data_IF_558167726673
#
_entry.id   IF_558167726673
#
_cell.length_a   1.000
_cell.length_b   1.000
_cell.length_c   1.000
_cell.angle_alpha   90.00
_cell.angle_beta   90.00
_cell.angle_gamma   90.00
#
_symmetry.space_group_name_H-M   'P 1'
#
loop_
_entity.id
_entity.type
_entity.pdbx_description
1 polymer ?
#
# COMPACT_ATOMS: atom_id res chain seq x y z
N UNK A 1 11.73 31.94 -5.02
CA UNK A 1 11.53 31.19 -6.23
C UNK A 1 10.40 30.44 -6.45
N UNK A 2 10.79 29.31 -5.08
CA UNK A 2 9.48 28.14 -5.31
C UNK A 2 7.70 28.55 -4.39
N UNK A 3 8.08 30.31 -3.90
CA UNK A 3 6.39 30.63 -3.48
C UNK A 3 5.53 30.62 -4.32
N UNK A 4 6.41 31.56 -5.87
CA UNK A 4 5.46 31.52 -6.88
C UNK A 4 5.16 30.43 -7.87
N UNK A 5 5.99 29.29 -7.93
CA UNK A 5 5.66 28.20 -7.69
C UNK A 5 4.37 27.18 -7.49
N UNK A 6 4.71 27.63 -5.76
CA UNK A 6 3.46 26.97 -5.01
C UNK A 6 1.97 27.93 -5.30
N UNK A 7 2.50 29.39 -5.77
CA UNK A 7 0.99 30.20 -5.93
C UNK A 7 0.24 29.88 -6.96
N UNK A 8 1.43 29.45 -8.46
CA UNK A 8 1.21 29.16 -9.46
C UNK A 8 0.21 28.02 -9.35
N UNK A 9 0.61 26.53 -8.79
CA UNK A 9 0.47 25.38 -8.69
C UNK A 9 -1.41 25.58 -8.02
N UNK A 10 -1.21 26.28 -6.74
CA UNK A 10 -2.68 26.88 -6.26
C UNK A 10 -3.19 27.46 -7.41
N UNK A 11 -3.04 28.44 -7.71
CA UNK A 11 -4.21 28.92 -9.07
C UNK A 11 -4.33 28.00 -9.89
N UNK A 12 -3.39 27.30 -10.32
CA UNK A 12 -4.20 26.31 -11.66
C UNK A 12 -5.41 25.15 -10.69
N UNK A 13 -5.06 25.30 -9.90
CA UNK A 13 -5.95 23.78 -9.06
C UNK A 13 -7.64 24.51 -9.51
N UNK A 14 -7.73 25.66 -9.04
CA UNK A 14 -9.18 26.42 -8.76
C UNK A 14 -9.56 26.24 -10.16
N UNK A 15 -9.14 26.17 -11.62
CA UNK A 15 -9.88 26.15 -12.28
C UNK A 15 -10.12 24.50 -12.99
N UNK A 16 -9.20 23.67 -12.18
CA UNK A 16 -9.72 22.35 -12.58
C UNK A 16 -10.77 21.77 -11.83
N UNK A 17 -10.92 22.46 -10.25
CA UNK A 17 -11.86 21.68 -9.31
C UNK A 17 -13.20 22.51 -9.92
N UNK A 18 -13.50 24.26 -10.18
CA UNK A 18 -13.87 24.32 -11.13
C UNK A 18 -15.14 23.42 -12.67
N UNK A 19 -14.48 22.96 -13.72
CA UNK A 19 -14.36 21.84 -14.91
C UNK A 19 -14.92 20.56 -14.28
N UNK A 20 -14.14 20.33 -12.74
CA UNK A 20 -14.86 18.93 -12.17
C UNK A 20 -15.99 18.86 -11.36
N UNK A 21 -16.73 19.81 -11.08
CA UNK A 21 -17.69 20.12 -10.32
C UNK A 21 -18.43 20.11 -11.24
N UNK A 22 -18.92 21.11 -12.51
CA UNK A 22 -19.86 20.59 -12.88
C UNK A 22 -20.18 19.41 -14.35
N UNK A 23 -18.64 18.16 -13.73
CA UNK A 23 -18.98 17.36 -14.90
C UNK A 23 -19.46 15.83 -14.01
N UNK A 24 -19.87 15.31 -14.30
CA UNK A 24 -20.21 13.89 -13.39
C UNK A 24 -19.25 13.15 -12.78
N UNK A 25 -18.03 13.36 -12.86
CA UNK A 25 -16.67 12.63 -12.08
C UNK A 25 -16.96 13.49 -10.85
N UNK A 26 -16.93 14.99 -10.48
CA UNK A 26 -17.00 15.96 -9.34
C UNK A 26 -18.15 15.12 -8.85
N UNK A 27 -19.11 14.76 -9.50
CA UNK A 27 -20.99 14.54 -8.64
C UNK A 27 -20.10 13.33 -8.27
N UNK A 28 -19.86 12.03 -8.34
CA UNK A 28 -19.41 10.99 -8.48
C UNK A 28 -18.39 10.68 -6.86
N UNK A 29 -17.71 11.43 -7.43
CA UNK A 29 -16.90 11.81 -5.97
C UNK A 29 -17.61 12.31 -5.32
N UNK A 30 -18.33 13.58 -5.18
CA UNK A 30 -19.57 14.47 -4.19
C UNK A 30 -20.30 13.09 -3.82
N UNK A 31 -20.25 12.21 -4.24
CA UNK A 31 -21.60 11.30 -3.99
C UNK A 31 -20.77 10.22 -2.86
N UNK A 32 -19.75 9.86 -3.59
CA UNK A 32 -18.95 9.10 -2.57
C UNK A 32 -18.38 9.91 -1.08
N UNK A 33 -18.31 11.11 -1.73
CA UNK A 33 -18.24 12.45 0.33
C UNK A 33 -18.88 12.56 0.58
N UNK A 34 -20.30 12.58 0.07
CA UNK A 34 -22.01 12.95 0.88
C UNK A 34 -22.06 12.09 1.74
N UNK A 35 -22.16 10.47 1.01
CA UNK A 35 -21.98 9.07 1.65
C UNK A 35 -20.98 9.04 2.92
N UNK A 36 -20.35 9.87 3.12
CA UNK A 36 -19.29 9.96 4.20
C UNK A 36 -19.34 11.62 4.19
N UNK A 37 -20.78 12.59 4.47
CA UNK A 37 -20.24 14.47 4.57
C UNK A 37 -21.64 14.18 4.99
N UNK A 38 -22.32 13.96 6.05
CA UNK A 38 -23.27 14.25 6.95
C UNK A 38 -22.16 14.96 8.29
N UNK A 39 -22.01 16.12 7.73
CA UNK A 39 -21.01 16.66 9.16
C UNK A 39 -19.57 17.13 8.46
N UNK A 40 -19.12 18.67 8.23
CA UNK A 40 -18.28 19.28 8.24
C UNK A 40 -17.36 18.97 8.45
N UNK A 41 -16.14 19.21 7.96
CA UNK A 41 -14.70 19.45 8.62
C UNK A 41 -14.04 18.34 9.51
N UNK A 42 -14.76 17.43 9.80
CA UNK A 42 -14.90 16.26 10.96
C UNK A 42 -14.48 14.52 9.72
N UNK A 43 -14.30 14.92 8.62
CA UNK A 43 -14.06 13.64 7.71
C UNK A 43 -13.10 13.02 7.07
N UNK A 44 -11.97 13.80 6.98
CA UNK A 44 -10.43 13.11 7.06
C UNK A 44 -9.74 12.30 7.72
N UNK A 45 -10.13 12.53 8.87
CA UNK A 45 -9.58 11.79 10.13
C UNK A 45 -10.44 10.20 10.02
N UNK A 46 -11.72 10.14 10.12
CA UNK A 46 -11.69 8.73 10.23
C UNK A 46 -11.88 8.06 9.21
N UNK A 47 -11.70 8.40 7.59
CA UNK A 47 -11.23 7.83 6.23
C UNK A 47 -9.39 7.50 6.87
N UNK A 48 -8.76 8.77 7.22
CA UNK A 48 -7.18 8.12 7.14
C UNK A 48 -7.02 7.02 8.50
N UNK A 49 -7.77 7.24 9.62
CA UNK A 49 -7.75 6.34 10.48
C UNK A 49 -8.24 4.67 10.46
N UNK A 50 -9.05 4.68 9.39
CA UNK A 50 -9.35 2.96 8.62
C UNK A 50 -8.36 2.59 7.96
N UNK A 51 -7.63 3.39 6.90
CA UNK A 51 -6.79 3.28 6.20
C UNK A 51 -5.04 3.10 7.29
N UNK A 52 -5.00 3.46 8.16
CA UNK A 52 -3.69 3.37 8.73
C UNK A 52 -3.89 1.99 9.58
N UNK A 53 -5.17 1.20 9.75
CA UNK A 53 -5.74 0.14 10.52
C UNK A 53 -5.73 -0.84 9.69
N UNK A 54 -5.73 -0.48 7.78
CA UNK A 54 -5.31 -1.27 7.05
C UNK A 54 -3.62 -1.54 7.02
N UNK A 55 -3.32 -0.57 6.70
CA UNK A 55 -1.88 -0.44 6.75
C UNK A 55 -1.21 -1.84 7.89
N UNK A 56 -1.72 -0.94 9.41
CA UNK A 56 -0.65 -1.83 10.22
C UNK A 56 -1.34 -3.40 10.27
N UNK A 57 -2.36 -4.01 9.85
CA UNK A 57 -2.93 -4.98 9.48
C UNK A 57 -1.92 -5.64 7.84
N UNK A 58 -1.93 -4.75 7.18
CA UNK A 58 -0.81 -5.53 6.13
C UNK A 58 0.37 -5.51 5.90
N UNK A 59 1.42 -4.39 7.08
CA UNK A 59 2.68 -5.05 7.41
C UNK A 59 2.46 -5.79 8.50
N UNK A 60 1.31 -6.34 9.46
CA UNK A 60 1.51 -7.23 9.96
C UNK A 60 1.73 -8.64 9.34
N UNK A 61 0.36 -8.95 8.25
CA UNK A 61 0.74 -9.85 7.38
C UNK A 61 1.74 -9.86 6.58
N UNK A 62 2.41 -8.98 6.24
CA UNK A 62 3.90 -8.86 5.45
C UNK A 62 5.52 -9.45 6.05
N UNK A 63 4.94 -9.56 7.58
CA UNK A 63 6.23 -9.85 8.78
C UNK A 63 6.06 -11.43 9.01
N UNK A 64 4.44 -11.77 8.85
CA UNK A 64 4.30 -12.98 8.75
C UNK A 64 4.60 -14.59 7.67
N UNK A 65 4.69 -13.51 6.66
CA UNK A 65 4.97 -13.66 5.12
C UNK A 65 6.21 -13.81 5.38
N UNK A 66 7.24 -13.15 5.30
CA UNK A 66 8.28 -12.62 5.23
C UNK A 66 8.89 -13.69 6.47
N UNK A 67 8.18 -14.46 7.16
CA UNK A 67 9.06 -15.31 7.94
C UNK A 67 8.34 -16.86 7.79
N UNK A 68 7.60 -16.98 6.91
CA UNK A 68 7.31 -18.51 6.64
C UNK A 68 8.15 -18.52 5.32
N UNK A 69 8.78 -17.56 4.48
CA UNK A 69 9.35 -17.54 3.47
C UNK A 69 10.98 -18.02 3.97
N UNK A 70 11.60 -17.29 4.83
CA UNK A 70 12.35 -17.85 5.53
C UNK A 70 12.85 -18.87 6.30
N UNK A 71 11.91 -19.11 6.52
CA UNK A 71 11.39 -20.97 6.70
C UNK A 71 11.30 -22.05 6.10
N UNK A 72 10.83 -21.65 4.46
CA UNK A 72 10.86 -22.35 3.88
C UNK A 72 11.83 -22.59 3.26
N UNK A 73 12.89 -21.45 3.31
CA UNK A 73 14.12 -21.36 2.65
C UNK A 73 15.46 -22.28 3.44
N UNK A 74 14.84 -22.27 4.58
CA UNK A 74 15.60 -23.16 5.91
C UNK A 74 15.60 -25.02 5.11
N UNK A 75 14.35 -24.83 4.79
CA UNK A 75 13.92 -26.06 4.41
C UNK A 75 14.43 -26.97 3.30
N UNK A 76 14.09 -25.61 1.92
CA UNK A 76 14.63 -25.92 0.89
C UNK A 76 16.38 -26.35 0.90
N UNK A 77 17.08 -25.56 1.90
CA UNK A 77 18.38 -25.71 1.89
C UNK A 77 18.77 -26.70 2.70
N UNK A 78 17.69 -27.25 3.75
CA UNK A 78 18.12 -28.82 4.40
C UNK A 78 17.59 -29.85 3.18
N UNK A 79 16.90 -29.99 2.19
CA UNK A 79 16.51 -31.04 1.46
C UNK A 79 17.98 -31.12 1.00
N UNK A 80 18.28 -29.88 0.08
CA UNK A 80 19.44 -29.42 -0.63
C UNK A 80 20.61 -30.33 -0.06
N UNK A 81 20.96 -30.38 0.94
CA UNK A 81 22.03 -30.63 1.99
C UNK A 81 21.84 -31.79 2.20
N UNK A 82 20.63 -32.62 2.47
CA UNK A 82 20.67 -33.96 2.83
C UNK A 82 20.58 -34.58 1.12
N UNK A 83 20.58 -33.96 -0.31
CA UNK A 83 20.69 -34.68 -1.49
C UNK A 83 21.88 -34.36 -1.92
N UNK A 84 23.23 -33.48 -1.35
CA UNK A 84 24.33 -33.58 -1.30
C UNK A 84 24.96 -34.47 -0.92
N UNK A 85 24.77 -34.84 0.46
CA UNK A 85 25.27 -35.94 1.35
C UNK A 85 25.53 -37.09 0.65
N UNK A 86 24.40 -37.72 0.09
CA UNK A 86 24.60 -39.15 -0.85
C UNK A 86 25.24 -39.19 -1.70
N UNK A 87 25.34 -38.20 -2.48
CA UNK A 87 26.56 -38.07 -3.96
C UNK A 87 27.93 -37.77 -3.68
N UNK A 88 28.08 -37.18 -2.09
CA UNK A 88 29.44 -37.25 -1.87
C UNK A 88 30.18 -38.97 -1.39
N UNK A 89 29.30 -39.61 -1.00
CA UNK A 89 29.26 -41.08 -0.93
C UNK A 89 29.82 -42.39 -2.11
N UNK A 90 30.67 -41.65 -2.95
CA UNK A 90 31.11 -43.15 -3.45
C UNK A 90 32.39 -43.09 -2.86
N UNK A 91 32.52 -44.47 -2.50
CA UNK A 91 33.99 -44.72 -1.86
C UNK A 91 34.23 -45.33 -3.34
N UNK A 92 35.79 -44.35 -4.17
CA UNK A 92 36.58 -44.83 -4.66
C UNK A 92 37.43 -45.51 -3.91
N UNK A 93 37.29 -46.50 -3.06
CA UNK A 93 38.66 -46.99 -2.62
C UNK A 93 38.11 -48.64 -2.06
#
# INVERSE_FOLDING_TARGET
MWLLVVVLLVALMIPIAAILLDSPLGRSIARRLEGQGDGGAAGTGAGVRQLERRVEVLETDLEELNRSISGMREELQFVQRLLEDPRKKKPGS
#
